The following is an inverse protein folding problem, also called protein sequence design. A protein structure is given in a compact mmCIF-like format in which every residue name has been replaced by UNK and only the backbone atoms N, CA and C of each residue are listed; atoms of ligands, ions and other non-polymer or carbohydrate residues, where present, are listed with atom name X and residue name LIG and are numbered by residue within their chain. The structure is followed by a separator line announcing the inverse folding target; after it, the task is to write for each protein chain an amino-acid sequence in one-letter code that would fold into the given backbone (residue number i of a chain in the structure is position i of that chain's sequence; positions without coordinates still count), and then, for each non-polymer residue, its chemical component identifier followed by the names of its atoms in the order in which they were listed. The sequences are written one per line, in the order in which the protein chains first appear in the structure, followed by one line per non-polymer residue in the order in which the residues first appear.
data_IF_609503794146
#
_entry.id   IF_609503794146
#
_cell.length_a   1.000
_cell.length_b   1.000
_cell.length_c   1.000
_cell.angle_alpha   90.00
_cell.angle_beta   90.00
_cell.angle_gamma   90.00
#
_symmetry.space_group_name_H-M   'P 1'
#
loop_
_entity.id
_entity.type
_entity.pdbx_description
1 polymer ?
#
# COMPACT_ATOMS: atom_id res chain seq x y z
N UNK A 1 -22.12 -16.52 8.53
CA UNK A 1 -22.75 -16.07 7.11
C UNK A 1 -21.20 -15.36 6.49
N UNK A 2 -20.73 -16.49 5.35
CA UNK A 2 -19.25 -15.35 4.54
C UNK A 2 -19.88 -14.16 4.01
N UNK A 3 -18.60 -13.32 4.74
CA UNK A 3 -18.39 -11.72 4.48
C UNK A 3 -17.79 -11.38 2.87
N UNK A 4 -18.77 -11.16 2.12
CA UNK A 4 -18.14 -10.60 0.40
C UNK A 4 -17.92 -9.33 0.54
N UNK A 5 -16.71 -9.10 -0.30
CA UNK A 5 -16.18 -7.69 -0.33
C UNK A 5 -15.88 -7.36 -1.61
N UNK A 6 -16.20 -6.17 -1.98
CA UNK A 6 -15.60 -5.70 -3.38
C UNK A 6 -14.16 -4.63 -3.15
N UNK A 7 -13.28 -5.37 -4.19
CA UNK A 7 -12.04 -5.04 -3.64
C UNK A 7 -11.46 -4.30 -5.47
N UNK A 8 -10.58 -3.60 -5.43
CA UNK A 8 -10.18 -2.86 -6.37
C UNK A 8 -8.32 -3.14 -6.39
N UNK A 9 -8.15 -3.34 -7.76
CA UNK A 9 -6.70 -3.52 -7.45
C UNK A 9 -6.20 -2.27 -8.78
N UNK A 10 -5.37 -1.72 -7.88
CA UNK A 10 -4.51 -0.36 -8.61
C UNK A 10 -3.80 -0.94 -9.58
N UNK A 11 -3.83 -0.12 -10.86
CA UNK A 11 -2.89 -0.69 -11.48
C UNK A 11 -0.85 -0.05 -11.39
N UNK A 12 -1.08 0.95 -10.54
CA UNK A 12 0.40 1.43 -10.00
C UNK A 12 0.92 0.76 -9.58
N UNK A 13 2.22 0.28 -9.56
CA UNK A 13 2.87 -0.48 -8.28
C UNK A 13 3.31 0.82 -7.40
N UNK A 14 3.33 0.64 -6.19
CA UNK A 14 4.16 1.07 -4.82
C UNK A 14 5.39 0.78 -4.56
N UNK A 15 6.45 2.02 -4.05
CA UNK A 15 7.30 1.61 -3.43
C UNK A 15 7.28 2.04 -1.97
N UNK A 16 7.69 1.16 -0.95
CA UNK A 16 7.74 1.55 0.40
C UNK A 16 9.15 1.74 0.81
N UNK A 17 9.01 3.39 1.08
CA UNK A 17 10.35 3.81 1.73
C UNK A 17 10.58 3.67 3.33
N UNK A 18 11.55 3.49 4.17
CA UNK A 18 11.89 3.85 5.61
C UNK A 18 12.57 4.78 5.63
N UNK A 19 12.05 5.70 6.08
CA UNK A 19 13.52 7.20 6.18
C UNK A 19 13.72 7.58 7.79
N UNK A 20 14.81 7.87 8.12
CA UNK A 20 15.07 8.49 10.15
C UNK A 20 14.41 9.34 10.05
N UNK A 21 13.93 9.32 11.31
CA UNK A 21 12.87 10.25 11.54
C UNK A 21 13.25 11.96 11.67
N UNK A 22 14.36 12.08 11.40
CA UNK A 22 15.12 13.42 11.53
C UNK A 22 14.86 13.71 10.05
N UNK A 23 14.29 13.06 8.91
CA UNK A 23 14.69 13.66 7.40
C UNK A 23 13.20 14.78 7.54
N UNK A 24 13.77 15.66 7.24
CA UNK A 24 12.86 17.32 7.19
C UNK A 24 11.68 16.88 5.93
N UNK A 25 11.05 17.99 6.76
CA UNK A 25 9.53 17.38 5.74
C UNK A 25 9.81 18.04 3.99
N UNK A 26 10.66 18.76 3.92
CA UNK A 26 11.05 19.41 2.72
C UNK A 26 11.74 18.67 1.56
N UNK A 27 12.13 17.34 2.13
CA UNK A 27 12.70 16.13 1.68
C UNK A 27 11.91 15.35 0.81
N UNK A 28 10.26 14.69 1.49
CA UNK A 28 9.66 13.81 0.83
C UNK A 28 8.21 14.75 0.38
N UNK A 29 8.08 15.96 0.55
CA UNK A 29 6.43 16.54 0.27
C UNK A 29 6.46 17.05 -1.39
N UNK A 30 7.95 17.01 -1.96
CA UNK A 30 7.68 17.21 -3.11
C UNK A 30 6.98 16.22 -4.06
N UNK A 31 7.68 15.22 -3.40
CA UNK A 31 7.43 13.46 -4.01
C UNK A 31 5.83 13.55 -4.20
N UNK A 32 4.72 13.95 -3.19
CA UNK A 32 3.19 13.40 -2.45
C UNK A 32 2.82 14.11 -3.60
N UNK A 33 2.85 15.65 -4.06
CA UNK A 33 1.80 16.79 -4.23
C UNK A 33 1.23 16.63 -5.00
N UNK A 34 1.69 15.52 -5.95
CA UNK A 34 0.94 15.34 -7.24
C UNK A 34 -0.29 14.21 -7.04
N UNK A 35 0.07 13.15 -6.08
CA UNK A 35 -0.42 11.91 -6.46
C UNK A 35 -1.44 11.29 -5.74
N UNK A 36 -2.29 10.58 -6.59
CA UNK A 36 -3.30 10.40 -5.69
C UNK A 36 -3.79 9.65 -4.91
N UNK A 37 -2.95 8.74 -4.46
CA UNK A 37 -2.86 7.86 -3.24
C UNK A 37 -1.31 8.05 -2.90
N UNK A 38 -1.23 8.18 -1.39
CA UNK A 38 -0.17 8.03 -0.83
C UNK A 38 -0.24 7.87 0.66
N UNK A 39 0.82 7.72 1.15
CA UNK A 39 0.62 7.37 2.87
C UNK A 39 1.91 7.82 3.85
N UNK A 40 2.07 8.46 4.67
CA UNK A 40 3.15 8.80 5.51
C UNK A 40 2.85 8.26 7.24
N UNK A 41 3.61 7.46 7.31
CA UNK A 41 3.54 7.94 8.91
C UNK A 41 4.76 8.35 9.48
N UNK A 42 4.65 9.22 10.21
CA UNK A 42 5.85 9.26 11.48
C UNK A 42 5.79 8.98 12.62
N UNK A 43 6.79 8.02 12.98
CA UNK A 43 6.79 8.00 14.52
C UNK A 43 8.03 8.24 15.35
N UNK A 44 8.45 8.30 16.01
CA UNK A 44 9.69 8.34 16.51
C UNK A 44 10.94 7.85 16.41
N UNK A 45 10.74 6.52 15.70
CA UNK A 45 11.91 6.04 15.21
C UNK A 45 11.73 5.79 13.83
N UNK A 46 10.90 6.47 13.39
CA UNK A 46 10.85 5.87 11.71
C UNK A 46 9.93 6.94 11.28
N UNK A 47 9.97 7.29 9.63
CA UNK A 47 8.93 7.42 8.54
C UNK A 47 8.91 6.94 7.56
N UNK A 48 7.09 6.05 7.48
CA UNK A 48 6.67 5.12 6.61
C UNK A 48 6.37 6.26 5.54
N UNK A 49 7.03 5.72 4.31
CA UNK A 49 6.29 6.59 3.01
C UNK A 49 5.70 5.56 1.94
N UNK A 50 4.35 5.30 1.60
CA UNK A 50 4.33 4.31 0.66
C UNK A 50 3.95 5.47 -0.89
N UNK A 51 4.91 5.16 -2.11
CA UNK A 51 4.28 5.97 -2.95
C UNK A 51 4.64 5.70 -4.27
N UNK A 52 3.69 6.32 -5.53
CA UNK A 52 3.85 5.09 -6.42
C UNK A 52 5.15 4.75 -7.29
N UNK A 53 5.50 4.03 -7.66
CA UNK A 53 6.84 3.43 -8.24
C UNK A 53 7.00 4.52 -9.30
N UNK A 54 5.89 4.55 -10.11
CA UNK A 54 6.70 5.55 -11.26
C UNK A 54 6.51 6.93 -11.19
N UNK A 55 6.38 7.45 -10.38
CA UNK A 55 6.76 8.69 -9.77
C UNK A 55 8.00 8.54 -8.97
N UNK A 56 8.37 7.54 -8.36
CA UNK A 56 9.40 7.79 -7.93
C UNK A 56 10.54 7.86 -8.48
N UNK A 57 10.70 6.92 -9.20
CA UNK A 57 12.08 6.75 -10.63
C UNK A 57 13.02 7.95 -10.64
N UNK A 58 12.77 9.18 -10.49
CA UNK A 58 13.92 9.88 -10.98
C UNK A 58 14.08 10.88 -9.06
N UNK A 59 12.91 10.31 -8.47
CA UNK A 59 12.91 10.88 -6.90
C UNK A 59 13.51 10.26 -6.03
N UNK A 60 13.85 8.78 -5.96
CA UNK A 60 13.93 8.06 -5.13
C UNK A 60 15.52 8.52 -4.21
N UNK A 61 16.13 9.00 -6.04
CA UNK A 61 17.71 9.23 -6.02
C UNK A 61 17.32 10.27 -4.69
N UNK A 62 16.16 11.53 -4.82
CA UNK A 62 16.75 12.87 -3.86
C UNK A 62 16.02 12.39 -2.75
N UNK A 63 15.45 11.45 -2.41
CA UNK A 63 15.21 11.17 -1.26
C UNK A 63 16.55 10.41 -0.33
N UNK A 64 17.24 9.32 -1.15
CA UNK A 64 18.79 8.74 -0.86
C UNK A 64 19.63 9.61 -0.57
N UNK A 65 19.78 11.18 -1.29
CA UNK A 65 20.75 11.68 -1.29
C UNK A 65 20.46 12.95 0.00
N UNK A 66 18.67 12.54 -0.26
CA UNK A 66 18.72 13.63 1.27
C UNK A 66 18.62 13.69 2.83
N UNK A 67 18.76 11.57 2.76
CA UNK A 67 19.15 11.11 4.23
C UNK A 67 20.72 11.00 4.25
N UNK A 68 21.16 11.14 3.49
CA UNK A 68 22.68 10.87 3.09
C UNK A 68 22.92 9.38 4.71
N UNK A 69 22.26 8.75 4.61
CA UNK A 69 22.26 7.91 5.32
C UNK A 69 21.83 6.40 5.52
N UNK A 70 22.51 5.31 6.00
CA UNK A 70 22.48 4.02 5.59
C UNK A 70 20.90 2.99 6.46
N UNK A 71 20.27 4.16 6.89
CA UNK A 71 18.86 4.24 7.83
C UNK A 71 17.50 3.94 6.31
N UNK A 72 18.03 5.00 5.42
CA UNK A 72 16.64 5.21 4.27
C UNK A 72 16.69 3.48 3.61
N UNK A 73 15.63 2.98 3.89
CA UNK A 73 15.32 1.37 3.32
C UNK A 73 14.22 1.51 2.11
N UNK A 74 14.36 1.16 1.06
CA UNK A 74 13.46 1.34 -0.18
C UNK A 74 13.02 -0.04 -0.54
N UNK A 75 11.96 -0.36 -0.94
CA UNK A 75 11.46 -1.39 -1.12
C UNK A 75 10.07 -1.66 -2.03
N UNK A 76 10.88 -1.50 -3.30
CA UNK A 76 9.80 -1.47 -4.53
C UNK A 76 8.76 -2.71 -4.94
N UNK A 77 8.07 -2.85 -6.38
CA UNK A 77 7.38 -3.56 -6.55
C UNK A 77 6.10 -4.19 -5.42
N UNK A 78 4.95 -2.85 -5.49
CA UNK A 78 3.89 -3.85 -4.37
C UNK A 78 2.98 -3.07 -4.83
N UNK A 79 1.88 -3.98 -5.20
CA UNK A 79 0.42 -3.58 -5.60
C UNK A 79 -0.12 -3.30 -4.28
N UNK A 80 -1.30 -2.36 -4.97
CA UNK A 80 -1.93 -1.62 -3.83
C UNK A 80 -3.43 -2.86 -4.07
N UNK A 81 -4.43 -3.41 -2.64
CA UNK A 81 -5.97 -3.81 -3.37
C UNK A 81 -6.65 -2.61 -2.09
N UNK A 82 -7.75 -2.21 -2.86
CA UNK A 82 -8.42 -0.87 -2.02
C UNK A 82 -9.51 -1.77 -1.68
N UNK A 83 -10.35 -2.06 -0.47
CA UNK A 83 -11.65 -2.13 0.19
C UNK A 83 -12.58 -0.54 -0.11
N UNK A 84 -13.81 -1.55 -1.47
CA UNK A 84 -14.56 -0.38 -1.68
C UNK A 84 -15.20 0.21 -0.58
N UNK A 85 -15.35 1.22 -0.31
CA UNK A 85 -15.53 1.68 0.92
C UNK A 85 -16.93 2.76 0.55
N UNK A 86 -17.26 3.78 1.54
CA UNK A 86 -16.83 3.32 2.66
C UNK A 86 -17.15 2.70 3.81
N UNK A 87 -16.62 1.98 4.61
CA UNK A 87 -16.45 0.67 5.49
C UNK A 87 -17.20 1.36 6.92
N UNK A 88 -18.55 0.92 7.75
CA UNK A 88 -18.55 1.48 8.64
C UNK A 88 -17.94 0.74 10.05
N UNK A 89 -17.43 1.43 11.31
CA UNK A 89 -16.92 1.34 11.51
C UNK A 89 -16.98 0.29 12.45
N UNK A 90 -18.09 0.01 12.73
CA UNK A 90 -18.96 -1.02 13.37
C UNK A 90 -19.04 -2.09 12.85
N UNK A 91 -18.26 -2.70 11.14
CA UNK A 91 -17.75 -3.73 10.96
C UNK A 91 -16.24 -4.05 11.45
N UNK A 92 -16.53 -5.29 12.03
CA UNK A 92 -15.36 -6.01 12.67
C UNK A 92 -15.37 -7.19 11.60
N UNK A 93 -13.66 -7.55 11.65
CA UNK A 93 -13.41 -8.66 10.73
C UNK A 93 -12.81 -8.49 9.86
N UNK A 94 -13.34 -7.61 8.95
CA UNK A 94 -13.06 -6.80 7.52
C UNK A 94 -11.20 -7.59 7.14
N UNK A 95 -10.16 -6.87 8.10
CA UNK A 95 -9.13 -7.14 8.04
C UNK A 95 -8.36 -8.41 8.86
N UNK A 96 -9.16 -9.17 9.29
CA UNK A 96 -9.03 -10.58 9.96
C UNK A 96 -9.41 -11.36 8.83
N UNK A 97 -10.26 -11.10 7.92
CA UNK A 97 -10.68 -12.01 6.76
C UNK A 97 -9.44 -11.86 5.99
N UNK A 98 -9.44 -10.64 5.51
CA UNK A 98 -8.58 -10.28 3.83
C UNK A 98 -7.09 -10.73 4.38
N UNK A 99 -6.67 -10.41 5.40
CA UNK A 99 -5.47 -11.08 5.96
C UNK A 99 -4.87 -12.13 6.38
N UNK A 100 -6.24 -13.11 6.84
CA UNK A 100 -6.15 -14.65 6.86
C UNK A 100 -5.93 -15.46 5.71
N UNK A 101 -7.02 -14.57 4.21
CA UNK A 101 -7.07 -15.72 3.18
C UNK A 101 -5.92 -15.17 2.66
N UNK A 102 -5.20 -14.16 2.76
CA UNK A 102 -3.56 -14.16 2.18
C UNK A 102 -2.43 -15.01 2.83
N UNK A 103 -2.54 -15.02 4.54
CA UNK A 103 -2.10 -15.91 5.07
C UNK A 103 -1.58 -17.69 4.83
N UNK A 104 -2.93 -17.83 4.30
CA UNK A 104 -3.68 -18.82 4.32
C UNK A 104 -2.67 -19.50 2.83
N UNK A 105 -2.73 -18.46 2.00
CA UNK A 105 -1.48 -18.38 0.58
C UNK A 105 -0.14 -18.05 0.70
N UNK A 106 0.07 -17.48 2.09
CA UNK A 106 1.69 -17.88 2.15
C UNK A 106 1.99 -16.10 1.44
N UNK A 107 1.20 -15.36 1.46
CA UNK A 107 1.38 -13.96 0.90
C UNK A 107 1.28 -12.99 2.35
N UNK A 108 2.68 -12.45 2.35
CA UNK A 108 2.86 -11.16 3.48
C UNK A 108 2.01 -9.68 2.61
N UNK A 109 1.87 -8.98 3.94
CA UNK A 109 0.84 -8.01 3.29
C UNK A 109 1.78 -6.97 3.94
N UNK A 110 1.60 -5.54 3.55
CA UNK A 110 1.11 -4.36 4.28
C UNK A 110 -0.02 -3.40 4.25
N UNK A 111 -0.29 -2.83 5.73
CA UNK A 111 -1.79 -2.41 5.36
C UNK A 111 -1.72 -1.44 5.77
N UNK A 112 -2.38 -0.84 5.23
CA UNK A 112 -2.90 1.04 5.18
C UNK A 112 -4.07 1.18 5.65
N UNK A 113 -4.80 1.33 6.97
CA UNK A 113 -6.28 2.05 7.52
C UNK A 113 -6.38 3.31 7.24
N UNK A 114 -7.35 3.64 6.44
CA UNK A 114 -8.10 5.24 6.50
C UNK A 114 -8.96 5.29 7.08
N UNK A 115 -9.65 6.44 7.77
CA UNK A 115 -11.25 6.88 8.18
C UNK A 115 -11.85 5.81 7.44
N UNK A 116 -12.18 5.86 6.02
CA UNK A 116 -13.22 5.51 5.04
C UNK A 116 -12.94 3.59 4.86
N UNK A 117 -11.59 3.30 5.10
CA UNK A 117 -11.53 2.11 3.67
C UNK A 117 -10.09 1.49 4.55
N UNK A 118 -9.84 0.35 3.86
CA UNK A 118 -8.21 -0.14 4.12
C UNK A 118 -8.00 -0.70 2.95
N UNK A 119 -6.75 -0.43 2.88
CA UNK A 119 -5.49 -0.94 1.67
C UNK A 119 -4.65 -2.07 2.21
N UNK A 120 -4.64 -3.01 0.96
CA UNK A 120 -3.59 -3.58 1.64
C UNK A 120 -2.63 -4.12 0.10
N UNK A 121 -1.12 -4.18 0.55
CA UNK A 121 -0.14 -3.96 -0.39
C UNK A 121 0.31 -5.77 -0.41
N UNK A 122 0.31 -5.89 -0.79
CA UNK A 122 1.35 -7.20 -1.77
C UNK A 122 2.13 -6.81 -2.52
N UNK A 123 3.33 -8.00 -2.47
CA UNK A 123 4.67 -8.16 -3.46
C UNK A 123 3.96 -8.25 -5.35
N UNK A 124 4.50 -7.49 -5.96
CA UNK A 124 3.99 -7.65 -7.07
C UNK A 124 3.53 -8.83 -7.85
N UNK A 125 4.72 -9.88 -7.05
CA UNK A 125 4.74 -10.97 -7.95
C UNK A 125 3.66 -12.26 -7.20
N UNK A 126 3.10 -11.61 -6.49
CA UNK A 126 1.83 -12.33 -5.39
C UNK A 126 0.71 -11.43 -5.60
N UNK A 127 0.45 -10.64 -6.57
CA UNK A 127 -0.29 -9.47 -6.73
C UNK A 127 -1.76 -10.70 -7.53
N UNK A 128 -1.32 -11.43 -8.31
CA UNK A 128 -2.47 -12.14 -9.11
C UNK A 128 -2.92 -13.62 -7.97
N UNK A 129 -1.94 -13.86 -7.19
CA UNK A 129 -2.07 -15.43 -6.10
C UNK A 129 -2.96 -14.43 -5.67
N UNK A 130 -2.88 -13.66 -4.84
CA UNK A 130 -3.74 -12.81 -4.10
C UNK A 130 -5.25 -12.69 -4.12
N UNK A 131 -5.37 -11.93 -5.76
CA UNK A 131 -6.48 -11.88 -6.31
C UNK A 131 -7.13 -13.38 -6.50
N UNK A 132 -6.76 -14.52 -6.97
CA UNK A 132 -7.53 -15.30 -7.02
C UNK A 132 -7.94 -16.37 -5.58
N UNK A 133 -7.02 -15.51 -4.66
CA UNK A 133 -7.22 -15.95 -3.39
C UNK A 133 -8.32 -15.26 -2.24
N UNK A 134 -8.72 -14.26 -2.83
CA UNK A 134 -9.79 -13.03 -2.78
C UNK A 134 -11.02 -13.96 -3.40
N UNK A 135 -11.40 -13.84 -4.55
CA UNK A 135 -12.08 -14.57 -5.32
C UNK A 135 -12.71 -16.10 -4.77
N UNK A 136 -11.44 -16.54 -4.93
CA UNK A 136 -12.22 -17.87 -4.27
C UNK A 136 -12.61 -18.02 -2.72
N UNK A 137 -12.46 -17.50 -2.41
CA UNK A 137 -13.23 -17.05 -1.00
C UNK A 137 -14.76 -16.20 -0.84
N UNK A 138 -14.87 -15.91 -1.85
CA UNK A 138 -16.21 -14.87 -2.53
C UNK A 138 -16.31 -13.53 -2.88
N UNK A 139 -15.04 -12.95 -2.55
CA UNK A 139 -14.81 -11.21 -2.58
C UNK A 139 -14.80 -10.90 -4.44
N UNK A 140 -15.03 -10.12 -4.80
CA UNK A 140 -15.08 -9.78 -6.03
C UNK A 140 -13.77 -8.58 -6.21
N UNK A 141 -12.53 -8.64 -6.96
CA UNK A 141 -11.57 -8.05 -7.11
C UNK A 141 -11.31 -7.58 -8.95
N UNK A 142 -11.56 -6.07 -8.90
CA UNK A 142 -12.08 -5.14 -10.73
C UNK A 142 -10.17 -4.69 -10.27
N UNK A 143 -9.91 -4.77 -11.61
CA UNK A 143 -8.68 -3.73 -11.98
C UNK A 143 -9.15 -2.81 -11.95
N UNK A 144 -8.71 -1.44 -11.58
CA UNK A 144 -8.52 -0.19 -11.86
C UNK A 144 -8.32 0.23 -13.73
N UNK A 145 -8.93 0.81 -14.42
CA UNK A 145 -8.68 1.14 -15.72
C UNK A 145 -7.32 1.72 -15.63
N UNK A 146 -6.53 1.47 -16.80
CA UNK A 146 -5.40 2.15 -16.68
C UNK A 146 -5.92 3.75 -16.86
N UNK A 147 -5.19 4.33 -16.27
CA UNK A 147 -5.22 5.60 -16.11
C UNK A 147 -4.34 6.66 -17.76
N UNK A 148 -5.37 6.70 -18.23
CA UNK A 148 -4.58 7.48 -19.47
C UNK A 148 -4.29 8.50 -19.56
#
# INVERSE_FOLDING_TARGET
MAMKLELELDQLPYTIHRLPPSTPASIYLPLIDNQAWYSITKTPEEISLVISHHYADTKDNQLVSGSGDNEHKITPGWRCFKVKGPLDFSYVGIMANLSGVLAENSISVFVVSTHDTDYILVKEDKAMEAKKAFESVGHSVQSDPVAV
#
